data_IF_507670536461
#
_entry.id   IF_507670536461
#
_cell.length_a   1.000
_cell.length_b   1.000
_cell.length_c   1.000
_cell.angle_alpha   90.00
_cell.angle_beta   90.00
_cell.angle_gamma   90.00
#
_symmetry.space_group_name_H-M   'P 1'
#
loop_
_entity.id
_entity.type
_entity.pdbx_description
1 polymer ?
#
# COMPACT_ATOMS: atom_id res chain seq x y z
N UNK A 1 14.13 21.87 -11.08
CA UNK A 1 13.67 22.02 -12.58
C UNK A 1 12.56 20.98 -12.37
N UNK A 2 11.51 21.13 -12.38
CA UNK A 2 10.01 20.30 -11.89
C UNK A 2 10.32 19.27 -13.28
N UNK A 3 9.88 18.01 -12.03
CA UNK A 3 10.34 16.81 -12.76
C UNK A 3 9.07 16.66 -13.77
N UNK A 4 8.72 16.39 -15.27
CA UNK A 4 7.82 16.42 -15.98
C UNK A 4 7.98 14.81 -16.21
N UNK A 5 6.85 14.42 -15.21
CA UNK A 5 6.49 13.12 -15.96
C UNK A 5 5.73 12.98 -17.02
N UNK A 6 6.20 12.02 -18.05
CA UNK A 6 5.43 12.03 -19.42
C UNK A 6 3.86 11.43 -19.23
N UNK A 7 3.49 11.24 -20.47
CA UNK A 7 1.74 10.70 -20.01
C UNK A 7 1.96 9.11 -19.65
N UNK A 8 2.03 8.68 -18.27
CA UNK A 8 2.35 7.52 -17.43
C UNK A 8 1.03 7.46 -16.61
N UNK A 9 1.08 5.99 -16.59
CA UNK A 9 -0.49 5.36 -16.09
C UNK A 9 -0.19 5.76 -14.50
N UNK A 10 -1.22 5.94 -13.83
CA UNK A 10 -0.92 6.15 -12.08
C UNK A 10 -0.09 5.30 -11.68
N UNK A 11 -0.46 3.78 -12.09
CA UNK A 11 0.22 2.56 -11.73
C UNK A 11 2.02 3.13 -11.60
N UNK A 12 2.80 3.22 -13.09
CA UNK A 12 3.82 4.06 -13.41
C UNK A 12 4.30 5.09 -12.20
N UNK A 13 3.23 6.06 -12.53
CA UNK A 13 3.98 7.07 -11.07
C UNK A 13 4.04 6.63 -10.24
N UNK A 14 2.91 5.81 -9.53
CA UNK A 14 3.50 4.86 -8.50
C UNK A 14 4.69 4.33 -8.02
N UNK A 15 5.02 3.90 -9.79
CA UNK A 15 6.50 2.84 -9.06
C UNK A 15 7.48 4.01 -9.31
N UNK A 16 7.68 4.95 -9.86
CA UNK A 16 8.47 5.53 -9.90
C UNK A 16 8.93 6.79 -8.51
N UNK A 17 7.45 7.09 -7.73
CA UNK A 17 7.37 7.37 -6.44
C UNK A 17 7.97 6.40 -5.37
N UNK A 18 7.68 5.22 -5.46
CA UNK A 18 8.48 3.96 -4.70
C UNK A 18 9.46 4.11 -4.69
N UNK A 19 10.21 4.34 -6.15
CA UNK A 19 11.57 4.36 -6.15
C UNK A 19 12.14 5.54 -5.31
N UNK A 20 11.87 6.55 -5.47
CA UNK A 20 12.17 7.94 -4.99
C UNK A 20 11.73 7.47 -3.29
N UNK A 21 10.80 7.18 -2.75
CA UNK A 21 10.70 6.74 -1.57
C UNK A 21 11.53 5.40 -0.96
N UNK A 22 12.15 4.78 -1.31
CA UNK A 22 12.72 3.89 -1.07
C UNK A 22 14.24 4.25 -0.76
N UNK A 23 14.88 5.90 -1.72
CA UNK A 23 15.88 6.37 -1.52
C UNK A 23 15.78 7.42 -0.48
N UNK A 24 14.80 7.46 0.17
CA UNK A 24 14.87 9.16 0.78
C UNK A 24 14.52 10.22 0.50
N UNK A 25 14.25 9.50 -1.24
CA UNK A 25 14.30 11.47 -1.60
C UNK A 25 12.83 11.73 -1.49
N UNK A 26 12.70 12.35 -0.36
CA UNK A 26 11.41 12.54 -0.02
C UNK A 26 10.31 13.60 -0.76
N UNK A 27 11.52 14.58 -0.75
CA UNK A 27 10.66 15.85 -1.62
C UNK A 27 10.11 15.45 -3.40
N UNK A 28 11.00 14.54 -3.94
CA UNK A 28 10.54 14.22 -5.42
C UNK A 28 9.68 13.24 -5.50
N UNK A 29 9.22 12.06 -3.93
CA UNK A 29 8.36 11.46 -3.68
C UNK A 29 7.14 12.32 -3.43
N UNK A 30 6.59 13.72 -2.93
CA UNK A 30 5.90 14.28 -2.68
C UNK A 30 5.34 14.73 -4.45
N UNK A 31 6.53 15.37 -4.35
CA UNK A 31 6.18 16.22 -6.05
C UNK A 31 5.73 15.17 -7.04
N UNK A 32 5.46 14.35 -7.05
CA UNK A 32 4.67 13.16 -7.88
C UNK A 32 3.67 12.52 -7.20
N UNK A 33 3.93 12.43 -5.89
CA UNK A 33 2.09 11.92 -5.75
C UNK A 33 1.67 12.85 -5.14
N UNK A 34 2.10 14.05 -4.97
CA UNK A 34 0.42 15.46 -4.81
C UNK A 34 -0.50 15.41 -5.93
N UNK A 35 0.29 15.77 -7.47
CA UNK A 35 -1.13 16.35 -8.46
C UNK A 35 -1.44 14.77 -9.07
N UNK A 36 -1.19 13.81 -8.67
CA UNK A 36 -1.53 12.71 -9.11
C UNK A 36 -3.05 11.82 -8.41
N UNK A 37 -2.48 12.18 -6.79
CA UNK A 37 -3.89 12.33 -5.78
C UNK A 37 -5.02 13.61 -6.58
N UNK A 38 -4.37 14.31 -6.44
CA UNK A 38 -5.55 15.62 -7.01
C UNK A 38 -6.31 15.29 -8.02
N UNK A 39 -5.90 15.05 -8.97
CA UNK A 39 -6.30 14.59 -10.50
C UNK A 39 -6.96 13.28 -10.12
N UNK A 40 -6.83 12.73 -9.65
CA UNK A 40 -7.57 10.65 -9.83
C UNK A 40 -9.13 11.46 -8.35
N UNK A 41 -9.06 12.69 -7.73
CA UNK A 41 -9.75 12.65 -6.31
C UNK A 41 -10.56 13.46 -7.22
N UNK A 42 -10.56 14.74 -8.48
CA UNK A 42 -11.12 15.43 -8.85
C UNK A 42 -11.34 14.35 -10.18
N UNK A 43 -11.07 13.88 -10.68
CA UNK A 43 -11.61 12.78 -12.14
C UNK A 43 -11.39 11.45 -11.44
N UNK A 44 -12.36 11.24 -10.56
CA UNK A 44 -12.43 9.37 -10.83
C UNK A 44 -12.35 8.46 -11.64
N UNK A 45 -12.70 9.05 -13.12
CA UNK A 45 -12.29 8.44 -14.34
C UNK A 45 -11.22 8.12 -15.01
N UNK A 46 -9.93 8.93 -14.22
CA UNK A 46 -8.86 8.33 -14.26
C UNK A 46 -8.28 7.31 -13.80
N UNK A 47 -8.93 6.50 -13.05
CA UNK A 47 -8.45 5.76 -12.17
C UNK A 47 -8.34 4.24 -13.31
N UNK A 48 -9.04 4.24 -14.21
CA UNK A 48 -8.74 3.23 -15.53
C UNK A 48 -8.48 3.29 -16.45
N UNK A 49 -6.65 4.01 -16.11
CA UNK A 49 -5.62 4.02 -17.16
C UNK A 49 -4.76 3.17 -17.59
N UNK A 50 -5.40 1.90 -17.55
CA UNK A 50 -4.60 0.44 -17.91
C UNK A 50 -5.06 -0.02 -18.97
N UNK A 51 -4.79 -1.03 -19.60
CA UNK A 51 -4.90 -1.79 -21.39
C UNK A 51 -6.01 -3.08 -20.16
N UNK A 52 -6.09 -3.16 -18.91
CA UNK A 52 -6.23 -4.45 -18.49
C UNK A 52 -7.66 -3.61 -17.81
N UNK A 53 -7.65 -2.61 -17.32
CA UNK A 53 -9.38 -1.54 -17.00
C UNK A 53 -9.85 -1.57 -18.22
N UNK A 54 -9.33 -1.48 -19.38
CA UNK A 54 -10.94 -1.41 -20.38
C UNK A 54 -11.36 -2.80 -20.90
N UNK A 55 -10.33 -3.83 -20.71
CA UNK A 55 -10.54 -5.15 -20.45
C UNK A 55 -11.88 -5.84 -19.53
N UNK A 56 -11.43 -5.27 -18.51
CA UNK A 56 -12.06 -5.11 -17.42
C UNK A 56 -13.81 -4.54 -17.63
N UNK A 57 -13.56 -3.54 -18.14
CA UNK A 57 -14.92 -2.75 -18.63
C UNK A 57 -15.71 -3.62 -19.60
N UNK A 58 -14.56 -4.38 -20.85
CA UNK A 58 -15.20 -4.98 -21.69
C UNK A 58 -16.24 -6.23 -21.15
N UNK A 59 -15.32 -7.34 -20.42
CA UNK A 59 -15.86 -8.32 -19.56
C UNK A 59 -17.32 -7.61 -18.61
N UNK A 60 -17.22 -6.84 -18.27
CA UNK A 60 -18.40 -6.47 -17.24
C UNK A 60 -19.65 -6.02 -18.06
N UNK A 61 -19.71 -5.52 -18.88
CA UNK A 61 -20.17 -5.27 -20.24
C UNK A 61 -20.99 -6.29 -21.07
N UNK A 62 -19.67 -7.99 -21.26
CA UNK A 62 -20.39 -9.08 -21.63
C UNK A 62 -21.33 -9.83 -21.13
N UNK A 63 -20.31 -9.94 -19.10
CA UNK A 63 -21.17 -10.18 -18.10
C UNK A 63 -22.40 -10.42 -17.81
N UNK A 64 -23.09 -9.58 -17.73
CA UNK A 64 -24.12 -8.58 -17.30
C UNK A 64 -24.22 -8.80 -15.50
N UNK A 65 -23.07 -8.77 -14.50
CA UNK A 65 -22.38 -8.91 -13.84
C UNK A 65 -22.21 -7.44 -13.20
N UNK A 66 -22.59 -7.27 -11.65
CA UNK A 66 -22.19 -5.78 -11.30
C UNK A 66 -20.72 -5.54 -11.08
N UNK A 67 -19.88 -6.03 -11.99
CA UNK A 67 -18.51 -5.42 -11.75
C UNK A 67 -18.25 -4.11 -11.70
N UNK A 68 -19.07 -2.96 -11.26
CA UNK A 68 -18.70 -1.69 -10.84
C UNK A 68 -17.66 -1.24 -9.84
N UNK A 69 -17.53 -1.85 -9.15
CA UNK A 69 -16.43 -1.62 -8.46
C UNK A 69 -14.50 -2.17 -8.09
N UNK A 70 -15.10 -3.08 -9.19
CA UNK A 70 -13.46 -3.58 -9.13
C UNK A 70 -12.14 -2.44 -9.71
N UNK A 71 -11.70 -2.32 -8.59
CA UNK A 71 -10.35 -1.11 -8.63
C UNK A 71 -9.24 -1.73 -9.40
N UNK A 72 -8.21 -1.40 -10.55
CA UNK A 72 -7.23 -2.04 -10.85
C UNK A 72 -6.50 -2.34 -9.48
N UNK A 73 -5.66 -3.26 -9.66
CA UNK A 73 -4.45 -3.56 -8.57
C UNK A 73 -3.04 -3.63 -9.45
N UNK A 74 -2.05 -3.05 -9.27
CA UNK A 74 -1.01 -2.88 -9.61
C UNK A 74 0.15 -4.13 -8.95
N UNK A 75 1.31 -4.85 -9.06
CA UNK A 75 2.41 -5.51 -8.70
C UNK A 75 3.18 -4.36 -8.77
N UNK A 76 3.71 -4.02 -6.99
CA UNK A 76 4.93 -3.18 -6.68
C UNK A 76 5.63 -3.86 -6.67
N UNK A 77 6.87 -4.08 -7.78
CA UNK A 77 8.08 -4.85 -7.77
C UNK A 77 8.87 -4.26 -6.36
N UNK A 78 9.40 -4.73 -5.55
CA UNK A 78 10.67 -4.26 -4.70
C UNK A 78 11.76 -5.22 -5.45
N UNK A 79 12.91 -4.87 -5.24
CA UNK A 79 14.16 -5.12 -5.60
C UNK A 79 15.18 -5.84 -3.97
N UNK A 80 15.52 -7.40 -4.41
CA UNK A 80 16.21 -7.12 -2.80
C UNK A 80 17.15 -6.43 -2.67
N UNK A 81 17.44 -5.02 -2.75
CA UNK A 81 18.47 -4.61 -2.72
C UNK A 81 17.41 -3.03 -1.74
N UNK A 82 16.19 -3.18 -2.52
CA UNK A 82 15.67 -2.01 -1.71
C UNK A 82 15.00 -2.72 0.08
N UNK A 83 15.11 -3.86 0.32
CA UNK A 83 14.68 -4.38 1.63
C UNK A 83 15.10 -3.69 2.91
N UNK A 84 16.57 -3.00 2.68
CA UNK A 84 17.26 -2.58 4.24
C UNK A 84 16.32 -1.30 4.01
N UNK A 85 15.97 -0.41 3.07
CA UNK A 85 15.00 0.68 2.71
C UNK A 85 14.07 0.86 2.98
N UNK A 86 13.33 -0.37 2.92
CA UNK A 86 11.73 0.03 3.13
C UNK A 86 12.00 0.26 4.55
N UNK A 87 10.71 1.32 4.50
CA UNK A 87 9.37 0.88 5.85
C UNK A 87 9.42 -0.69 6.77
N UNK A 88 8.97 -0.37 7.69
CA UNK A 88 9.51 -1.55 8.57
C UNK A 88 7.43 -2.30 8.19
N UNK A 89 6.86 -1.55 7.45
CA UNK A 89 5.33 -1.91 7.40
C UNK A 89 5.41 -3.13 6.04
N UNK A 90 5.85 -2.12 5.19
CA UNK A 90 5.93 -3.18 3.94
C UNK A 90 7.29 -3.81 3.92
N UNK A 91 8.00 -3.71 4.43
CA UNK A 91 9.21 -4.73 4.49
C UNK A 91 8.59 -6.17 5.45
N UNK A 92 7.75 -5.98 6.15
CA UNK A 92 6.86 -7.10 6.87
C UNK A 92 5.99 -7.79 5.33
N UNK A 93 5.09 -6.96 4.78
CA UNK A 93 4.59 -7.50 4.13
C UNK A 93 5.77 -8.15 2.96
N UNK A 94 6.74 -7.65 1.95
CA UNK A 94 7.51 -8.23 1.27
C UNK A 94 8.76 -9.49 1.96
N UNK A 95 8.33 -9.68 3.16
CA UNK A 95 9.67 -10.96 3.66
C UNK A 95 8.58 -11.75 3.96
N UNK A 96 7.56 -11.71 4.55
CA UNK A 96 6.85 -12.62 4.84
C UNK A 96 5.94 -13.47 3.66
N UNK A 97 5.75 -12.22 2.29
CA UNK A 97 5.19 -13.25 1.18
C UNK A 97 6.53 -13.93 0.20
N UNK A 98 7.17 -13.67 0.83
CA UNK A 98 8.97 -14.35 0.46
C UNK A 98 8.73 -15.66 1.21
N UNK A 99 8.53 -16.02 2.59
CA UNK A 99 8.70 -17.01 3.37
C UNK A 99 7.32 -18.05 2.86
N UNK A 100 6.53 -17.57 2.70
CA UNK A 100 5.21 -18.33 2.03
C UNK A 100 4.83 -18.83 0.75
N UNK A 101 5.69 -18.36 -0.10
CA UNK A 101 6.32 -18.52 -1.54
C UNK A 101 7.22 -19.58 -1.38
N UNK A 102 7.88 -19.39 -0.44
CA UNK A 102 9.10 -20.37 -0.35
C UNK A 102 8.78 -21.80 -0.39
N UNK A 103 7.70 -21.46 1.36
CA UNK A 103 7.51 -22.90 1.67
C UNK A 103 6.52 -23.51 0.21
N UNK A 104 5.48 -22.48 0.18
CA UNK A 104 4.78 -23.50 -1.58
C UNK A 104 5.70 -24.09 -1.95
N UNK A 105 7.05 -23.38 -3.02
CA UNK A 105 7.76 -23.62 -4.15
C UNK A 105 8.71 -24.90 -3.71
N UNK A 106 8.89 -25.09 -2.25
CA UNK A 106 9.45 -26.77 -1.88
C UNK A 106 8.40 -27.36 -2.24
N UNK A 107 7.22 -27.27 -2.51
CA UNK A 107 6.52 -28.72 -2.76
C UNK A 107 6.14 -28.10 -4.22
N UNK A 108 6.96 -27.78 -5.38
CA UNK A 108 6.29 -27.28 -6.67
C UNK A 108 7.83 -26.88 -7.66
N UNK A 109 8.38 -27.76 -8.22
CA UNK A 109 9.83 -27.73 -8.95
C UNK A 109 9.90 -26.79 -9.71
N UNK A 110 10.20 -25.91 -10.23
CA UNK A 110 10.37 -25.07 -11.24
C UNK A 110 10.06 -23.75 -11.19
N UNK A 111 10.63 -22.52 -10.75
CA UNK A 111 9.92 -21.24 -10.76
C UNK A 111 11.43 -20.33 -11.09
N UNK A 112 10.69 -19.51 -11.97
CA UNK A 112 11.53 -18.14 -12.62
C UNK A 112 12.17 -16.99 -11.36
N UNK A 113 13.27 -16.57 -11.51
CA UNK A 113 13.86 -15.58 -10.78
C UNK A 113 12.67 -14.44 -10.00
N UNK A 114 12.97 -14.28 -9.00
CA UNK A 114 11.56 -13.93 -8.09
C UNK A 114 11.91 -12.47 -7.67
N UNK A 115 10.51 -12.05 -8.37
CA UNK A 115 10.12 -10.26 -8.20
C UNK A 115 9.54 -10.30 -6.56
N UNK A 116 9.72 -9.46 -5.83
CA UNK A 116 9.05 -9.28 -4.59
C UNK A 116 7.86 -8.72 -4.74
N UNK A 117 6.56 -8.62 -5.08
CA UNK A 117 5.38 -8.42 -5.67
C UNK A 117 4.57 -7.78 -4.82
N UNK A 118 4.15 -6.61 -4.47
CA UNK A 118 3.09 -6.36 -3.47
C UNK A 118 2.15 -5.77 -4.11
N UNK A 119 0.78 -6.48 -4.45
CA UNK A 119 -0.46 -6.28 -5.56
C UNK A 119 -1.24 -5.40 -4.74
N UNK A 120 -1.54 -4.11 -4.51
CA UNK A 120 -2.25 -3.22 -4.21
C UNK A 120 -2.65 -2.45 -5.37
N UNK A 121 -3.60 -1.72 -5.01
CA UNK A 121 -4.06 -0.43 -5.62
C UNK A 121 -3.30 0.83 -5.38
N UNK A 122 -2.99 1.54 -6.74
CA UNK A 122 -1.71 2.65 -6.71
C UNK A 122 -2.12 3.50 -6.07
N UNK A 123 -3.45 3.97 -5.95
CA UNK A 123 -3.80 5.29 -4.99
C UNK A 123 -3.42 4.64 -3.73
N UNK A 124 -3.77 3.66 -3.04
CA UNK A 124 -3.83 3.16 -1.82
C UNK A 124 -2.24 3.21 -1.46
N UNK A 125 -1.52 2.80 -1.85
CA UNK A 125 0.27 3.18 -2.14
C UNK A 125 0.68 4.37 -2.10
N UNK A 126 -0.09 5.03 -3.27
CA UNK A 126 0.68 6.57 -2.94
C UNK A 126 -0.22 7.33 -1.83
N UNK A 127 -1.14 7.34 -1.18
CA UNK A 127 -1.33 7.56 0.40
C UNK A 127 -1.12 6.96 1.42
N UNK A 128 -0.74 5.68 1.37
CA UNK A 128 0.42 5.51 2.20
C UNK A 128 1.77 6.14 2.23
N UNK A 129 2.10 6.36 1.01
CA UNK A 129 3.55 6.80 0.69
C UNK A 129 3.76 8.27 1.16
N UNK A 130 2.65 9.17 0.93
CA UNK A 130 2.45 10.61 1.48
C UNK A 130 2.00 10.75 2.49
N UNK A 131 1.57 9.60 3.22
CA UNK A 131 1.56 9.66 5.12
C UNK A 131 2.85 9.92 5.75
N UNK A 132 3.74 9.15 4.99
CA UNK A 132 4.67 8.31 5.59
C UNK A 132 5.83 9.44 5.35
N UNK A 133 6.15 9.88 4.07
CA UNK A 133 6.59 10.94 3.75
C UNK A 133 6.91 12.25 4.03
N UNK A 134 4.99 12.52 4.33
CA UNK A 134 4.79 13.72 5.40
C UNK A 134 5.32 13.72 6.86
N UNK A 135 5.61 12.55 7.50
CA UNK A 135 5.66 12.10 8.95
C UNK A 135 7.78 12.35 9.18
N UNK A 136 8.05 12.10 7.63
CA UNK A 136 9.94 11.30 7.68
C UNK A 136 10.09 13.11 7.73
N UNK A 137 9.22 14.01 7.37
CA UNK A 137 9.52 15.46 7.14
C UNK A 137 9.47 15.82 8.34
N UNK A 138 8.55 15.70 9.23
CA UNK A 138 8.57 16.19 10.47
C UNK A 138 6.77 16.93 10.61
N UNK A 139 6.27 16.74 9.00
CA UNK A 139 4.85 17.67 9.10
C UNK A 139 4.22 16.98 9.57
N UNK A 140 4.04 17.17 10.65
CA UNK A 140 2.55 16.09 11.79
C UNK A 140 1.73 16.92 11.01
N UNK A 141 0.98 17.90 10.72
CA UNK A 141 -0.67 18.56 10.60
C UNK A 141 -0.43 18.13 8.92
N UNK A 142 0.04 18.09 8.03
CA UNK A 142 0.32 17.34 6.70
C UNK A 142 0.31 15.45 6.98
N UNK A 143 0.66 15.11 7.86
CA UNK A 143 0.60 13.69 7.80
C UNK A 143 -0.92 13.28 8.87
N UNK A 144 -1.54 13.78 9.51
CA UNK A 144 -2.78 13.87 9.90
C UNK A 144 -3.83 14.23 9.01
N UNK A 145 -3.55 14.96 8.19
CA UNK A 145 -4.53 15.29 6.84
C UNK A 145 -3.82 14.14 5.62
N UNK A 146 -3.22 13.54 5.29
CA UNK A 146 -2.73 12.59 4.57
C UNK A 146 -3.18 11.14 4.98
N UNK A 147 -3.15 10.92 6.56
CA UNK A 147 -4.04 10.10 7.09
C UNK A 147 -5.39 9.97 6.84
N UNK A 148 -6.39 11.05 7.14
CA UNK A 148 -7.66 11.48 6.48
C UNK A 148 -8.02 11.20 5.23
N UNK A 149 -7.47 11.21 4.21
CA UNK A 149 -7.18 11.14 3.06
C UNK A 149 -7.33 9.97 2.68
N UNK A 150 -6.72 8.89 3.47
CA UNK A 150 -6.17 7.32 3.30
C UNK A 150 -7.63 6.79 3.95
N UNK A 151 -7.86 7.38 4.70
CA UNK A 151 -9.24 6.61 5.88
C UNK A 151 -10.45 7.06 4.43
N UNK A 152 -10.52 8.45 3.82
CA UNK A 152 -11.18 8.82 3.53
C UNK A 152 -11.95 7.91 1.69
N UNK A 153 -10.56 7.27 1.61
CA UNK A 153 -10.72 7.12 0.16
C UNK A 153 -11.53 5.64 -0.08
N UNK A 154 -11.77 4.77 0.85
CA UNK A 154 -12.75 3.41 0.94
C UNK A 154 -12.02 2.34 0.15
N UNK A 155 -12.38 1.21 0.79
CA UNK A 155 -11.50 -0.16 0.39
C UNK A 155 -12.90 -0.81 -0.55
N UNK A 156 -13.93 -0.26 -0.67
CA UNK A 156 -14.61 -1.17 -1.36
C UNK A 156 -14.27 -1.26 -2.65
N UNK A 157 -14.70 -2.81 -3.38
CA UNK A 157 -14.44 -3.44 -4.60
C UNK A 157 -13.07 -2.97 -5.03
N UNK A 158 -11.57 -3.05 -3.94
CA UNK A 158 -10.21 -2.87 -4.02
C UNK A 158 -9.96 -4.40 -3.80
N UNK A 159 -9.53 -5.61 -4.99
CA UNK A 159 -8.64 -6.46 -4.86
C UNK A 159 -7.77 -6.51 -3.66
N UNK A 160 -7.78 -7.93 -2.77
CA UNK A 160 -6.53 -7.57 -2.12
C UNK A 160 -6.38 -6.85 -1.09
N UNK A 161 -7.83 -5.78 -0.52
CA UNK A 161 -8.02 -5.08 0.60
C UNK A 161 -7.25 -5.38 1.93
N UNK A 162 -7.16 -6.11 2.17
CA UNK A 162 -6.56 -6.85 3.38
C UNK A 162 -4.96 -6.14 3.34
N UNK A 163 -4.23 -5.81 2.51
CA UNK A 163 -3.08 -5.39 2.68
C UNK A 163 -3.28 -3.95 2.49
N UNK A 164 -4.46 -3.29 1.84
CA UNK A 164 -4.82 -1.69 2.15
C UNK A 164 -5.08 -1.49 3.89
N UNK A 165 -5.80 -2.43 4.55
CA UNK A 165 -6.27 -2.36 5.29
C UNK A 165 -5.28 -2.58 6.83
N UNK A 166 -4.14 -3.35 6.44
CA UNK A 166 -3.18 -3.31 7.15
C UNK A 166 -2.44 -2.30 7.35
N UNK A 167 -1.93 -1.56 5.90
CA UNK A 167 -1.34 -0.06 6.37
C UNK A 167 -1.97 0.39 6.48
N UNK A 168 -3.11 0.79 6.47
CA UNK A 168 -3.90 1.64 7.38
C UNK A 168 -4.24 1.90 8.89
N UNK A 169 -4.19 0.77 8.90
CA UNK A 169 -3.71 0.19 10.10
C UNK A 169 -2.11 0.94 10.99
N UNK A 170 -1.17 -0.01 10.48
CA UNK A 170 0.00 0.71 10.68
C UNK A 170 0.11 2.74 11.30
N UNK A 171 -0.42 2.96 9.89
CA UNK A 171 -0.57 4.62 9.35
C UNK A 171 -1.59 5.31 10.95
N UNK A 172 -2.57 4.73 10.80
CA UNK A 172 -3.89 5.01 12.19
C UNK A 172 -2.32 4.76 13.97
N UNK A 173 -2.22 3.58 13.39
CA UNK A 173 -1.55 3.25 15.38
C UNK A 173 -0.35 4.37 15.35
N UNK A 174 0.81 5.10 14.53
CA UNK A 174 1.54 5.66 14.52
C UNK A 174 1.41 6.86 14.73
N UNK A 175 -0.25 7.42 13.97
CA UNK A 175 -0.65 8.68 14.17
C UNK A 175 -1.81 8.81 16.05
N UNK A 176 -1.42 7.99 16.68
CA UNK A 176 -2.16 7.74 18.11
C UNK A 176 -3.44 6.87 17.95
N UNK A 177 -4.26 6.83 16.72
CA UNK A 177 -5.32 6.41 16.90
C UNK A 177 -5.20 4.93 17.21
N UNK A 178 -5.28 4.19 18.12
CA UNK A 178 -5.06 3.01 18.52
C UNK A 178 -6.03 1.87 18.14
N UNK A 179 -7.43 2.03 18.65
CA UNK A 179 -8.55 1.72 18.92
C UNK A 179 -8.75 1.22 16.89
N UNK A 180 -8.56 2.67 16.36
CA UNK A 180 -8.97 2.01 15.20
C UNK A 180 -7.93 1.60 13.88
N UNK A 181 -6.55 1.63 14.49
CA UNK A 181 -5.86 0.59 14.23
C UNK A 181 -6.30 -1.02 14.37
N UNK A 182 -6.58 -1.12 15.55
CA UNK A 182 -7.08 -2.71 15.87
C UNK A 182 -8.18 -3.12 15.04
N UNK A 183 -8.94 -2.17 14.72
CA UNK A 183 -10.23 -2.50 14.22
C UNK A 183 -9.89 -2.77 12.89
N UNK A 184 -9.00 -2.18 11.81
CA UNK A 184 -8.60 -1.81 10.79
C UNK A 184 -7.40 -3.12 10.38
N UNK A 185 -7.19 -4.03 11.43
CA UNK A 185 -6.29 -5.06 11.39
C UNK A 185 -7.68 -6.46 11.34
N UNK A 186 -8.23 -5.86 12.44
CA UNK A 186 -9.60 -6.77 12.46
C UNK A 186 -10.28 -7.56 11.15
N UNK A 187 -10.21 -6.44 9.95
CA UNK A 187 -10.94 -6.32 9.02
C UNK A 187 -10.04 -7.11 7.96
N UNK A 188 -8.79 -6.83 8.36
CA UNK A 188 -7.45 -7.26 7.12
C UNK A 188 -8.08 -8.80 8.05
N UNK A 189 -7.75 -9.24 9.25
CA UNK A 189 -7.64 -10.84 9.21
C UNK A 189 -9.22 -11.42 8.76
N UNK A 190 -10.38 -10.81 9.07
CA UNK A 190 -11.60 -11.48 8.46
C UNK A 190 -11.70 -11.28 7.16
N UNK A 191 -10.74 -10.51 5.87
CA UNK A 191 -10.65 -10.70 4.33
C UNK A 191 -9.57 -11.74 4.29
N UNK A 192 -8.56 -11.65 5.19
CA UNK A 192 -7.98 -13.34 4.77
C UNK A 192 -7.18 -13.60 6.10
N UNK A 193 -7.91 -14.72 6.63
CA UNK A 193 -7.12 -15.71 7.96
C UNK A 193 -5.80 -15.91 7.56
N UNK A 194 -5.52 -16.28 6.45
CA UNK A 194 -4.07 -16.93 6.03
C UNK A 194 -2.85 -15.93 5.95
N UNK A 195 -2.90 -14.78 5.56
CA UNK A 195 -2.31 -13.44 5.49
C UNK A 195 -1.48 -13.08 6.40
N UNK A 196 -0.04 -14.02 6.89
CA UNK A 196 0.56 -14.08 8.20
C UNK A 196 1.33 -12.60 8.26
N UNK A 197 1.49 -11.75 7.38
CA UNK A 197 2.12 -10.64 7.60
C UNK A 197 0.89 -9.33 8.42
N UNK A 198 -0.22 -9.49 8.43
CA UNK A 198 -1.47 -8.93 9.41
C UNK A 198 -1.13 -9.08 10.47
N UNK A 199 -0.67 -10.29 10.85
CA UNK A 199 -0.18 -11.10 12.23
C UNK A 199 0.79 -10.08 12.75
N UNK A 200 2.14 -10.31 11.80
CA UNK A 200 3.36 -9.66 12.18
C UNK A 200 3.48 -8.13 12.78
N UNK A 201 2.25 -7.44 11.79
CA UNK A 201 2.04 -6.27 11.93
C UNK A 201 1.17 -5.79 13.17
N UNK A 202 0.30 -6.95 13.74
CA UNK A 202 -0.07 -6.64 15.34
C UNK A 202 1.05 -7.27 16.34
N UNK A 203 1.43 -8.24 16.31
CA UNK A 203 2.36 -8.13 17.13
C UNK A 203 3.53 -7.65 17.36
N UNK A 204 4.17 -6.57 16.27
CA UNK A 204 5.43 -5.52 16.17
C UNK A 204 4.32 -4.55 17.60
N UNK A 205 3.64 -4.11 16.77
CA UNK A 205 2.64 -3.01 17.92
C UNK A 205 2.13 -3.37 19.19
N UNK A 206 2.06 -4.42 19.13
CA UNK A 206 1.68 -4.91 21.24
C UNK A 206 3.23 -4.82 21.18
N UNK A 207 4.00 -5.58 20.85
CA UNK A 207 5.61 -5.52 21.42
C UNK A 207 5.92 -3.76 21.71
N UNK A 208 5.87 -3.06 20.76
CA UNK A 208 5.95 -1.56 20.88
C UNK A 208 5.58 -0.85 22.20
N UNK A 209 3.96 -1.23 22.66
CA UNK A 209 3.20 -0.91 24.19
C UNK A 209 3.54 -1.27 25.19
N UNK A 210 4.07 -2.86 24.77
CA UNK A 210 4.62 -3.46 26.05
C UNK A 210 6.40 -2.74 26.49
N UNK A 211 7.17 -2.69 25.30
CA UNK A 211 8.43 -1.83 25.85
C UNK A 211 8.10 -0.25 26.43
N UNK A 212 7.25 -0.05 25.72
CA UNK A 212 7.07 1.96 26.31
C UNK A 212 6.28 1.62 27.83
N UNK A 213 5.70 0.73 27.89
CA UNK A 213 5.25 0.59 29.26
C UNK A 213 6.17 0.08 30.44
N UNK A 214 7.84 -0.54 29.95
CA UNK A 214 8.11 -1.07 30.66
C UNK A 214 8.90 -0.07 31.28
N UNK A 215 9.23 0.81 30.14
CA UNK A 215 9.90 2.37 30.62
C UNK A 215 9.83 3.33 31.74
N UNK A 216 8.27 2.81 31.81
CA UNK A 216 8.23 3.95 32.61
C UNK A 216 7.37 3.11 34.49
N UNK A 217 7.99 1.78 34.24
CA UNK A 217 7.82 1.62 35.41
C UNK A 217 9.06 1.41 36.34
#
# INVERSE_FOLDING_TARGET
SKLQVPNLSVGGITHIAHAFFSFGCIEHCLELLLPMLETSRSKPQVRMNSYMSLFYLILANVCNGDMADSRPVINIQFYPFELPLLTNDIRFEALVLKFQQELYSRRAVGMQQFHFNLTLDPLVYACYMKFKCKRLVGDNIGSCLALKEFEEMGFSGVSHRYVALSLLGCCLYENGHKEKAVSMFGMSIRENKERMATYYHIAILLNREISSNTLIA
#
